data_IF_864615682249
#
_entry.id   IF_864615682249
#
_cell.length_a   1.000
_cell.length_b   1.000
_cell.length_c   1.000
_cell.angle_alpha   90.00
_cell.angle_beta   90.00
_cell.angle_gamma   90.00
#
_symmetry.space_group_name_H-M   'P 1'
#
loop_
_entity.id
_entity.type
_entity.pdbx_description
1 polymer ?
#
# COMPACT_ATOMS: atom_id res chain seq x y z
N UNK A 1 17.52 -15.54 2.27
CA UNK A 1 16.95 -14.18 1.71
C UNK A 1 18.13 -14.09 -0.14
N UNK A 2 17.21 -14.29 -1.31
CA UNK A 2 18.41 -13.97 -1.98
C UNK A 2 18.78 -12.70 -2.39
N UNK A 3 19.51 -12.27 -2.84
CA UNK A 3 20.32 -11.14 -3.14
C UNK A 3 19.72 -10.12 -4.08
N UNK A 4 19.04 -10.75 -4.73
CA UNK A 4 17.83 -10.00 -6.03
C UNK A 4 16.65 -9.28 -4.70
N UNK A 5 15.95 -10.32 -3.79
CA UNK A 5 15.19 -9.70 -2.92
C UNK A 5 15.41 -8.46 -2.59
N UNK A 6 16.39 -8.47 -1.87
CA UNK A 6 17.07 -7.57 -0.98
C UNK A 6 17.24 -6.23 -1.92
N UNK A 7 17.90 -6.36 -3.23
CA UNK A 7 18.08 -5.24 -4.16
C UNK A 7 16.40 -4.99 -5.17
N UNK A 8 15.58 -5.25 -4.50
CA UNK A 8 14.74 -5.25 -4.83
C UNK A 8 13.87 -5.37 -6.71
N UNK A 9 14.98 -5.87 -7.52
CA UNK A 9 14.80 -6.91 -8.62
C UNK A 9 13.63 -6.33 -9.33
N UNK A 10 13.00 -6.23 -9.93
CA UNK A 10 11.60 -5.70 -10.24
C UNK A 10 10.51 -7.06 -11.18
N UNK A 11 11.65 -7.89 -11.74
CA UNK A 11 11.20 -8.87 -12.64
C UNK A 11 11.55 -10.13 -12.08
N UNK A 12 12.02 -10.03 -10.81
CA UNK A 12 12.22 -11.17 -10.03
C UNK A 12 11.35 -11.66 -8.87
N UNK A 13 11.24 -13.22 -8.98
CA UNK A 13 9.82 -13.70 -7.81
C UNK A 13 11.19 -14.83 -7.64
N UNK A 14 10.49 -15.22 -6.14
CA UNK A 14 10.81 -16.37 -5.47
C UNK A 14 10.20 -17.06 -6.06
N UNK A 15 10.63 -18.58 -6.30
CA UNK A 15 9.79 -19.86 -6.02
C UNK A 15 8.85 -20.02 -5.93
N UNK A 16 7.36 -19.81 -6.80
CA UNK A 16 6.00 -20.06 -6.52
C UNK A 16 5.25 -18.98 -5.42
N UNK A 17 6.32 -17.49 -5.60
CA UNK A 17 6.24 -16.19 -5.16
C UNK A 17 6.07 -15.58 -6.36
N UNK A 18 5.54 -14.14 -6.38
CA UNK A 18 5.42 -12.65 -6.81
C UNK A 18 6.30 -11.66 -7.37
N UNK A 19 6.73 -11.55 -8.38
CA UNK A 19 7.70 -10.10 -8.65
C UNK A 19 6.68 -8.87 -8.09
N UNK A 20 7.58 -8.28 -8.36
CA UNK A 20 7.19 -6.52 -7.73
C UNK A 20 6.46 -6.03 -8.87
N UNK A 21 6.77 -6.41 -10.31
CA UNK A 21 5.71 -6.00 -11.37
C UNK A 21 4.33 -6.52 -11.11
N UNK A 22 4.68 -7.87 -10.90
CA UNK A 22 3.36 -8.53 -10.84
C UNK A 22 2.40 -8.04 -9.91
N UNK A 23 2.86 -8.14 -8.67
CA UNK A 23 2.42 -7.06 -7.77
C UNK A 23 1.53 -6.09 -7.86
N UNK A 24 2.55 -5.01 -8.57
CA UNK A 24 1.70 -3.76 -9.23
C UNK A 24 0.22 -4.36 -9.97
N UNK A 25 1.02 -4.66 -10.78
CA UNK A 25 -0.45 -5.31 -12.24
C UNK A 25 -1.51 -5.60 -11.04
N UNK A 26 -1.13 -6.26 -10.47
CA UNK A 26 -2.30 -6.59 -9.46
C UNK A 26 -3.21 -6.04 -8.39
N UNK A 27 -2.58 -5.19 -7.76
CA UNK A 27 -3.03 -4.12 -6.72
C UNK A 27 -3.49 -2.90 -7.88
N UNK A 28 -3.04 -2.36 -9.05
CA UNK A 28 -3.88 -1.63 -10.23
C UNK A 28 -5.44 -1.95 -10.71
N UNK A 29 -4.86 -3.27 -11.16
CA UNK A 29 -6.36 -3.83 -11.30
C UNK A 29 -7.38 -4.38 -9.85
N UNK A 30 -7.11 -4.72 -9.10
CA UNK A 30 -8.13 -4.76 -7.82
C UNK A 30 -8.51 -3.51 -7.41
N UNK A 31 -7.60 -2.44 -7.20
CA UNK A 31 -7.63 -1.28 -6.78
C UNK A 31 -8.71 -0.23 -7.45
N UNK A 32 -8.67 -0.12 -9.14
CA UNK A 32 -9.28 0.45 -9.95
C UNK A 32 -10.51 -0.33 -10.16
N UNK A 33 -11.08 -2.08 -10.34
CA UNK A 33 -11.93 -2.36 -10.24
C UNK A 33 -12.54 -2.39 -8.75
N UNK A 34 -12.60 -2.41 -7.83
CA UNK A 34 -13.44 -1.77 -6.53
C UNK A 34 -13.56 -0.22 -6.71
N UNK A 35 -12.90 0.36 -7.14
CA UNK A 35 -12.89 2.08 -7.02
C UNK A 35 -14.43 2.53 -8.20
N UNK A 36 -14.17 1.81 -9.51
CA UNK A 36 -14.60 1.91 -10.72
C UNK A 36 -16.41 1.73 -10.06
N UNK A 37 -16.76 0.45 -8.85
CA UNK A 37 -18.04 0.05 -9.00
C UNK A 37 -18.43 1.61 -7.54
N UNK A 38 -17.69 2.52 -7.23
CA UNK A 38 -17.95 3.62 -5.96
C UNK A 38 -17.45 4.67 -6.60
N UNK A 39 -18.04 4.97 -7.89
CA UNK A 39 -18.21 6.64 -8.13
C UNK A 39 -18.35 7.51 -7.38
N UNK A 40 -17.99 8.35 -6.94
CA UNK A 40 -18.20 9.45 -6.05
C UNK A 40 -18.42 9.00 -4.40
N UNK A 41 -18.13 7.63 -4.13
CA UNK A 41 -18.24 6.88 -2.76
C UNK A 41 -16.77 7.12 -1.95
N UNK A 42 -17.19 6.59 -0.89
CA UNK A 42 -15.63 5.97 -0.38
C UNK A 42 -15.88 4.28 0.02
N UNK A 43 -14.28 3.80 0.05
CA UNK A 43 -13.96 2.67 0.38
C UNK A 43 -13.37 2.26 1.08
N UNK A 44 -12.80 1.35 2.36
CA UNK A 44 -12.47 0.86 2.89
C UNK A 44 -11.48 -0.45 2.85
N UNK A 45 -10.01 -0.72 2.36
CA UNK A 45 -9.74 -1.65 2.05
C UNK A 45 -8.40 -1.63 2.97
N UNK A 46 -8.32 -3.02 3.38
CA UNK A 46 -7.45 -3.30 4.48
C UNK A 46 -6.47 -4.42 3.54
N UNK A 47 -5.22 -4.29 3.87
CA UNK A 47 -3.98 -4.90 3.19
C UNK A 47 -2.89 -4.75 3.85
N UNK A 48 -1.67 -5.27 3.47
CA UNK A 48 -0.33 -5.17 3.92
C UNK A 48 0.52 -4.81 3.78
N UNK A 49 1.75 -4.53 4.06
CA UNK A 49 3.01 -3.73 3.69
C UNK A 49 3.19 -3.19 2.48
N UNK A 50 3.46 -4.58 1.55
CA UNK A 50 3.25 -4.99 0.30
C UNK A 50 2.81 -4.06 -0.95
N UNK A 51 1.46 -3.86 -0.27
CA UNK A 51 0.09 -3.36 -1.16
C UNK A 51 0.81 -2.26 -0.91
N UNK A 52 0.50 -1.67 0.50
CA UNK A 52 0.67 -0.14 0.60
C UNK A 52 1.86 0.74 -0.02
N UNK A 53 3.07 -0.23 0.22
CA UNK A 53 3.78 0.16 -0.74
C UNK A 53 3.48 0.21 -2.32
N UNK A 54 2.97 -0.37 -2.72
CA UNK A 54 2.76 -0.40 -4.71
C UNK A 54 1.91 1.10 -4.42
N UNK A 55 0.67 1.62 -3.49
CA UNK A 55 0.26 2.49 -3.43
C UNK A 55 0.31 3.45 -3.31
N UNK A 56 1.23 3.90 -2.41
CA UNK A 56 2.50 4.72 -2.39
C UNK A 56 2.91 5.43 -3.82
N UNK A 57 3.72 4.44 -4.19
CA UNK A 57 4.21 4.42 -5.78
C UNK A 57 3.46 4.97 -6.67
N UNK A 58 2.05 4.34 -7.08
CA UNK A 58 1.17 4.49 -7.55
C UNK A 58 0.64 6.11 -7.19
N UNK A 59 0.49 6.19 -6.33
CA UNK A 59 -0.30 7.85 -6.01
C UNK A 59 1.01 9.50 -5.80
N UNK A 60 2.30 8.20 -6.01
CA UNK A 60 3.01 9.73 -6.09
C UNK A 60 4.43 9.57 -7.09
N UNK A 61 3.90 8.81 -8.47
CA UNK A 61 4.86 8.50 -9.82
C UNK A 61 6.07 8.16 -9.27
N UNK A 62 6.10 7.19 -7.98
CA UNK A 62 7.74 7.00 -8.07
C UNK A 62 7.54 5.16 -8.81
N UNK A 63 9.03 4.91 -9.24
CA UNK A 63 9.44 3.86 -10.03
C UNK A 63 9.37 2.83 -8.77
N UNK A 64 9.44 1.77 -9.21
CA UNK A 64 9.96 0.38 -8.74
C UNK A 64 10.53 0.30 -7.77
N UNK A 65 11.86 0.56 -8.34
CA UNK A 65 13.07 0.76 -7.84
C UNK A 65 13.73 1.93 -6.62
N UNK A 66 12.63 2.95 -6.67
CA UNK A 66 12.84 4.05 -5.54
C UNK A 66 13.11 3.84 -4.46
N UNK A 67 14.13 4.18 -3.72
CA UNK A 67 14.03 3.79 -2.22
C UNK A 67 12.93 3.96 -1.46
N UNK A 68 12.47 3.54 -0.39
CA UNK A 68 11.39 3.54 0.16
C UNK A 68 11.90 4.80 1.71
N UNK A 69 11.25 5.59 0.82
CA UNK A 69 11.25 7.05 1.96
C UNK A 69 10.11 7.26 2.78
N UNK A 70 8.93 6.60 3.04
CA UNK A 70 7.85 6.82 3.65
C UNK A 70 7.42 5.74 4.86
N UNK A 71 7.41 5.90 5.63
CA UNK A 71 6.23 5.01 6.83
C UNK A 71 5.44 3.81 6.37
N UNK A 72 5.49 2.52 6.58
CA UNK A 72 4.41 1.85 6.93
C UNK A 72 3.76 0.99 8.28
N UNK A 73 3.49 1.97 9.06
CA UNK A 73 3.02 1.22 10.75
C UNK A 73 2.02 0.73 10.71
N UNK A 74 1.97 -0.29 11.27
CA UNK A 74 0.90 -1.17 11.86
C UNK A 74 -0.71 -0.36 11.87
N UNK A 75 -1.40 -0.69 11.33
CA UNK A 75 -3.19 0.20 11.58
C UNK A 75 -2.88 1.40 11.29
N UNK A 76 -2.00 1.73 10.44
CA UNK A 76 -2.06 2.89 10.27
C UNK A 76 -3.40 3.66 8.76
N UNK A 77 -3.72 4.36 9.09
CA UNK A 77 -4.71 5.35 8.15
C UNK A 77 -4.24 5.48 6.65
N UNK A 78 -4.35 5.37 5.70
CA UNK A 78 -3.83 6.28 4.66
C UNK A 78 -5.11 6.72 3.82
N UNK A 79 -5.22 7.89 3.01
CA UNK A 79 -6.03 8.52 2.33
C UNK A 79 -5.82 8.52 0.89
N UNK A 80 -6.10 8.10 -0.06
CA UNK A 80 -5.89 8.39 -1.39
C UNK A 80 -7.21 8.92 -1.85
N UNK A 81 -7.04 9.48 -3.49
CA UNK A 81 -7.94 10.21 -4.21
C UNK A 81 -7.98 9.05 -5.35
N UNK A 82 -8.98 8.13 -5.96
CA UNK A 82 -8.33 7.61 -7.06
C UNK A 82 -9.72 8.44 -8.16
N UNK A 83 -9.50 8.41 -9.40
CA UNK A 83 -9.82 8.80 -10.84
C UNK A 83 -9.73 7.74 -11.43
N UNK A 84 -10.31 7.44 -12.76
CA UNK A 84 -9.66 6.99 -14.12
C UNK A 84 -8.51 7.31 -14.53
N UNK A 85 -8.10 8.42 -14.60
CA UNK A 85 -6.85 8.96 -14.46
C UNK A 85 -5.63 8.35 -13.49
N UNK A 86 -6.13 7.73 -12.39
CA UNK A 86 -4.83 7.29 -11.47
C UNK A 86 -5.02 8.18 -10.35
N UNK A 87 -4.27 7.41 -9.15
CA UNK A 87 -4.68 7.86 -8.21
C UNK A 87 -3.58 9.07 -7.21
N UNK A 88 -4.29 9.86 -6.58
CA UNK A 88 -3.20 10.73 -5.92
C UNK A 88 -3.14 10.79 -3.99
N UNK A 89 -1.97 10.98 -3.80
CA UNK A 89 -2.04 10.91 -2.47
C UNK A 89 -2.73 12.21 -1.69
N UNK A 90 -3.74 11.69 -0.47
CA UNK A 90 -4.60 12.37 0.11
C UNK A 90 -3.96 12.66 1.91
N UNK A 91 -3.61 11.91 2.47
CA UNK A 91 -2.70 11.36 3.80
C UNK A 91 -2.27 10.26 3.66
N UNK A 92 -1.17 10.44 4.35
CA UNK A 92 -0.50 9.14 4.85
C UNK A 92 0.15 8.45 6.53
N UNK A 93 0.27 7.46 6.57
CA UNK A 93 0.53 7.26 7.70
C UNK A 93 -0.09 7.59 8.98
N UNK A 94 -1.15 7.80 8.90
CA UNK A 94 -2.16 8.21 10.27
C UNK A 94 -2.21 6.77 11.29
N UNK A 95 -1.37 7.17 12.22
CA UNK A 95 -1.59 6.69 13.70
C UNK A 95 -2.14 7.52 15.02
N UNK A 96 -2.83 8.77 14.47
CA UNK A 96 -3.42 9.13 15.79
C UNK A 96 -4.49 9.02 16.33
N UNK A 97 -5.05 8.17 15.87
CA UNK A 97 -6.03 7.30 16.70
C UNK A 97 -5.09 6.13 17.64
N UNK A 98 -4.43 5.70 17.42
CA UNK A 98 -3.45 4.59 17.86
C UNK A 98 -2.78 5.71 19.94
N UNK A 99 -2.51 6.51 19.32
CA UNK A 99 -2.38 7.57 20.50
C UNK A 99 -3.19 7.50 20.93
N UNK A 100 -4.65 7.71 21.22
CA UNK A 100 -5.63 7.46 22.05
C UNK A 100 -6.06 6.35 22.99
N UNK A 101 -5.14 5.22 22.10
CA UNK A 101 -5.88 3.49 22.49
C UNK A 101 -5.13 2.84 23.78
N UNK A 102 -4.03 3.81 24.51
CA UNK A 102 -3.02 3.47 25.13
C UNK A 102 -3.72 2.88 27.06
N UNK A 103 -5.51 2.69 26.86
CA UNK A 103 -6.08 2.69 28.49
C UNK A 103 -6.49 1.19 28.01
N UNK A 104 -6.60 -0.04 27.58
CA UNK A 104 -6.98 -1.19 28.49
C UNK A 104 -6.44 -2.46 27.99
N UNK A 105 -5.09 -2.21 28.79
CA UNK A 105 -4.72 -3.93 29.20
C UNK A 105 -4.81 -3.89 30.75
N UNK A 106 -5.63 -3.54 31.57
CA UNK A 106 -5.74 -4.17 32.79
C UNK A 106 -5.04 -5.90 32.31
N UNK A 107 -4.46 -5.84 32.87
CA UNK A 107 -4.11 -7.81 33.66
C UNK A 107 -5.02 -8.04 34.02
N UNK A 108 -5.71 -9.41 33.81
CA UNK A 108 -7.01 -9.75 34.86
C UNK A 108 -6.29 -10.99 35.29
#
# INVERSE_FOLDING_TARGET
>A
MSRQWRQREPLWAPPGGESLVALRERVVATVSGLAAQHIGGQIIVVAHGGVMDMLYRLATGQGLQAPRAWELGNAAINRLLWTPDGLTLVGWADTSHLDQAVRDESIS
#
